data_IF_397038653003
#
_entry.id   IF_397038653003
#
_cell.length_a   1.000
_cell.length_b   1.000
_cell.length_c   1.000
_cell.angle_alpha   90.00
_cell.angle_beta   90.00
_cell.angle_gamma   90.00
#
_symmetry.space_group_name_H-M   'P 1'
#
loop_
_entity.id
_entity.type
_entity.pdbx_description
1 polymer ?
#
# COMPACT_ATOMS: atom_id res chain seq x y z
N UNK A 1 -11.17 9.73 -4.59
CA UNK A 1 -10.60 9.19 -3.48
C UNK A 1 -10.05 7.92 -3.15
N UNK A 2 -9.04 7.81 -3.29
CA UNK A 2 -8.31 6.49 -2.90
C UNK A 2 -7.53 6.32 -2.15
N UNK A 3 -7.84 5.35 -0.74
CA UNK A 3 -6.64 5.20 0.01
C UNK A 3 -5.98 3.85 -0.10
N UNK A 4 -4.40 3.67 0.81
CA UNK A 4 -4.09 2.50 0.72
C UNK A 4 -5.28 1.38 1.23
N UNK A 5 -4.77 0.31 0.87
CA UNK A 5 -5.57 -1.03 1.50
C UNK A 5 -4.52 -1.48 2.15
N UNK A 6 -4.94 -1.96 3.14
CA UNK A 6 -4.34 -2.96 4.62
C UNK A 6 -4.34 -3.87 4.21
N UNK A 7 -3.71 -5.14 3.56
CA UNK A 7 -3.25 -6.17 2.97
C UNK A 7 -2.61 -7.18 4.49
N UNK A 8 -2.58 -8.37 5.05
CA UNK A 8 -2.28 -9.27 5.61
C UNK A 8 -1.76 -10.75 4.76
N UNK A 9 -0.97 -11.60 5.38
CA UNK A 9 -0.58 -12.67 4.89
C UNK A 9 -1.68 -13.41 4.32
N UNK A 10 -3.25 -13.58 4.98
CA UNK A 10 -4.55 -14.41 4.58
C UNK A 10 -4.92 -13.84 3.14
N UNK A 11 -4.46 -12.13 3.04
CA UNK A 11 -5.48 -11.47 1.51
C UNK A 11 -4.17 -10.99 0.47
N UNK A 12 -2.67 -11.37 0.82
CA UNK A 12 -1.93 -11.40 -0.09
C UNK A 12 -2.14 -11.39 -1.60
N UNK A 13 -2.61 -12.96 -1.12
CA UNK A 13 -2.82 -13.70 -2.60
C UNK A 13 -4.19 -12.88 -3.80
N UNK A 14 -5.18 -12.82 -2.87
CA UNK A 14 -6.26 -12.20 -3.53
C UNK A 14 -6.38 -10.70 -3.66
N UNK A 15 -5.78 -10.20 -2.83
CA UNK A 15 -5.52 -8.15 -3.18
C UNK A 15 -4.44 -7.89 -4.11
N UNK A 16 -3.35 -8.81 -3.55
CA UNK A 16 -2.37 -8.36 -4.20
C UNK A 16 -1.57 -9.26 -6.02
N UNK A 17 -1.54 -10.42 -5.53
CA UNK A 17 -0.91 -11.61 -6.55
C UNK A 17 -2.07 -11.59 -7.76
N UNK A 18 -3.29 -11.61 -7.67
CA UNK A 18 -4.34 -11.79 -8.16
C UNK A 18 -4.75 -10.33 -9.12
N UNK A 19 -3.88 -9.57 -8.82
CA UNK A 19 -4.85 -7.93 -9.22
C UNK A 19 -4.59 -7.92 -10.66
N UNK A 20 -5.71 -7.20 -11.43
CA UNK A 20 -5.78 -6.95 -12.90
C UNK A 20 -5.13 -5.64 -13.27
N UNK A 21 -4.64 -4.88 -12.08
CA UNK A 21 -4.01 -3.77 -12.43
C UNK A 21 -2.44 -3.65 -11.63
N UNK A 22 -1.80 -3.05 -12.20
CA UNK A 22 -0.90 -3.06 -11.23
C UNK A 22 -0.40 -2.55 -9.93
N UNK A 23 0.48 -3.53 -9.48
CA UNK A 23 0.10 -3.05 -7.40
C UNK A 23 1.32 -2.71 -6.96
N UNK A 24 1.03 -1.51 -6.58
CA UNK A 24 2.57 -0.77 -5.40
C UNK A 24 2.44 -1.39 -3.59
N UNK A 25 2.59 -2.12 -3.09
CA UNK A 25 2.98 -2.68 -1.90
C UNK A 25 4.17 -1.81 -1.01
N UNK A 26 3.90 -0.86 -0.10
CA UNK A 26 4.34 -0.38 0.73
C UNK A 26 4.59 -1.27 2.51
N UNK A 27 6.01 -2.07 2.29
CA UNK A 27 6.48 -2.94 3.29
C UNK A 27 6.63 -2.29 4.38
N UNK A 28 5.65 -1.89 5.43
CA UNK A 28 5.88 -0.91 6.42
C UNK A 28 5.97 -1.67 7.98
N UNK A 29 6.45 -0.49 9.05
CA UNK A 29 5.93 -1.38 10.25
C UNK A 29 5.99 0.20 11.46
N UNK A 30 5.06 -0.26 12.33
CA UNK A 30 4.96 1.02 13.46
C UNK A 30 6.49 1.63 14.12
N UNK A 31 7.05 0.64 13.80
CA UNK A 31 8.77 1.13 14.49
C UNK A 31 9.31 1.88 13.48
N UNK A 32 9.15 1.80 12.02
CA UNK A 32 10.43 2.40 11.22
C UNK A 32 10.18 3.66 11.05
N UNK A 33 10.97 4.10 11.29
CA UNK A 33 10.73 5.81 11.30
C UNK A 33 10.73 5.92 10.02
N UNK A 34 11.59 5.56 8.63
CA UNK A 34 11.77 5.92 7.46
C UNK A 34 10.54 5.80 6.77
N UNK A 35 9.92 4.81 7.31
CA UNK A 35 8.72 4.19 6.47
C UNK A 35 7.57 5.75 6.65
N UNK A 36 7.45 5.77 7.80
CA UNK A 36 6.72 7.12 8.33
C UNK A 36 6.24 7.80 7.79
N UNK A 37 7.81 8.55 7.14
CA UNK A 37 7.80 9.44 6.62
C UNK A 37 7.72 9.56 5.04
N UNK A 38 8.07 8.01 4.40
CA UNK A 38 6.90 7.79 3.32
C UNK A 38 5.42 7.43 3.06
N UNK A 39 5.06 7.03 4.39
CA UNK A 39 3.42 6.98 4.12
C UNK A 39 2.41 8.24 3.88
N UNK A 40 2.88 9.41 3.87
CA UNK A 40 1.97 10.44 3.17
C UNK A 40 2.21 10.05 1.64
N UNK A 41 3.33 10.19 1.14
CA UNK A 41 4.08 10.59 -0.30
C UNK A 41 3.07 9.38 -1.04
N UNK A 42 3.02 8.08 -0.04
CA UNK A 42 2.20 7.03 -0.83
C UNK A 42 0.84 7.03 -0.40
N UNK A 43 0.10 7.65 0.46
CA UNK A 43 -0.73 8.05 0.51
C UNK A 43 -1.55 9.24 -0.73
N UNK A 44 -0.59 9.93 -1.16
CA UNK A 44 -0.66 11.44 -2.14
C UNK A 44 -0.60 10.15 -3.70
N UNK A 45 0.30 9.37 -3.96
CA UNK A 45 0.54 8.31 -4.72
C UNK A 45 -1.04 8.07 -5.11
N UNK A 46 -1.74 7.15 -4.00
CA UNK A 46 -3.09 6.50 -3.73
C UNK A 46 -4.05 7.49 -4.65
N UNK A 47 -4.03 8.86 -3.92
CA UNK A 47 -5.17 9.72 -4.59
C UNK A 47 -4.84 10.09 -6.11
N UNK A 48 -3.69 10.05 -6.69
CA UNK A 48 -3.51 10.31 -8.40
C UNK A 48 -3.62 9.30 -8.95
N UNK A 49 -3.27 8.17 -8.80
CA UNK A 49 -3.17 7.01 -9.62
C UNK A 49 -4.29 6.08 -9.32
N UNK A 50 -4.83 6.19 -7.89
CA UNK A 50 -6.45 5.08 -7.43
C UNK A 50 -7.09 5.44 -8.30
#
# INVERSE_FOLDING_TARGET
MAEPVHVSDATFDSEVIKAEVPVLVDFWADWCGPCKMLAPVVEDLAKEYG
#
